data_IF_977525112280
#
_entry.id   IF_977525112280
#
_cell.length_a   1.000
_cell.length_b   1.000
_cell.length_c   1.000
_cell.angle_alpha   90.00
_cell.angle_beta   90.00
_cell.angle_gamma   90.00
#
_symmetry.space_group_name_H-M   'P 1'
#
loop_
_entity.id
_entity.type
_entity.pdbx_description
1 polymer ?
#
# COMPACT_ATOMS: atom_id res chain seq x y z
N UNK A 1 1.02 14.12 7.88
CA UNK A 1 1.18 15.22 7.69
C UNK A 1 2.67 13.96 6.90
N UNK A 2 2.42 13.11 7.51
CA UNK A 2 3.85 11.69 6.99
C UNK A 2 3.16 11.30 5.61
N UNK A 3 2.37 10.97 5.26
CA UNK A 3 1.26 10.43 4.39
C UNK A 3 1.33 12.58 3.85
N UNK A 4 2.23 12.55 3.13
CA UNK A 4 1.87 13.78 2.36
C UNK A 4 3.36 14.46 2.30
N UNK A 5 4.12 14.09 3.16
CA UNK A 5 5.71 14.25 2.80
C UNK A 5 6.20 13.01 1.68
N UNK A 6 5.74 11.98 2.05
CA UNK A 6 6.10 10.35 0.99
C UNK A 6 5.60 9.22 1.71
N UNK A 7 5.53 9.26 2.46
CA UNK A 7 5.20 8.07 3.29
C UNK A 7 3.91 7.21 2.82
N UNK A 8 3.34 5.64 2.63
CA UNK A 8 2.53 5.08 2.74
C UNK A 8 2.07 5.03 4.70
N UNK A 9 1.26 5.46 5.32
CA UNK A 9 0.97 5.68 6.30
C UNK A 9 -0.61 4.66 7.14
N UNK A 10 0.20 4.34 8.35
CA UNK A 10 -1.02 4.17 9.06
C UNK A 10 -0.71 4.37 10.82
N UNK A 11 -1.84 3.76 11.35
CA UNK A 11 -2.47 4.78 12.58
C UNK A 11 -2.92 3.54 13.73
N UNK A 12 -2.16 3.18 14.74
CA UNK A 12 -2.24 2.64 16.02
C UNK A 12 -2.48 1.03 15.72
N UNK A 13 -1.54 0.99 15.24
CA UNK A 13 -1.24 -0.85 14.92
C UNK A 13 -0.77 -1.54 15.87
N UNK A 14 -1.55 -2.78 16.03
CA UNK A 14 -0.91 -3.28 17.67
C UNK A 14 -0.03 -4.29 17.02
N UNK A 15 1.09 -4.21 18.18
CA UNK A 15 2.48 -4.85 18.16
C UNK A 15 2.39 -6.20 18.83
N UNK A 16 1.88 -7.54 17.51
CA UNK A 16 1.35 -8.78 17.93
C UNK A 16 2.70 -9.51 17.79
N UNK A 17 2.92 -10.88 19.14
CA UNK A 17 4.10 -11.92 18.37
C UNK A 17 3.97 -12.76 19.30
N UNK A 18 4.75 -14.01 18.85
CA UNK A 18 4.66 -15.08 19.50
C UNK A 18 5.56 -14.91 20.19
N UNK A 19 5.60 -15.25 21.58
CA UNK A 19 6.14 -15.73 22.39
C UNK A 19 6.10 -17.42 22.90
N UNK A 20 7.34 -18.68 22.52
CA UNK A 20 6.68 -19.46 22.28
C UNK A 20 5.01 -19.69 21.97
N UNK A 21 4.06 -21.01 22.22
CA UNK A 21 3.16 -20.89 21.66
C UNK A 21 1.93 -19.80 21.71
N UNK A 22 2.14 -18.61 22.57
CA UNK A 22 0.84 -17.79 22.85
C UNK A 22 1.72 -16.35 22.19
N UNK A 23 0.41 -15.92 21.63
CA UNK A 23 0.67 -14.54 20.57
C UNK A 23 -0.03 -13.63 22.03
N UNK A 24 1.03 -12.42 22.30
CA UNK A 24 1.09 -11.60 23.58
C UNK A 24 0.93 -9.75 22.08
N UNK A 25 -0.33 -9.32 22.81
CA UNK A 25 -0.04 -8.02 22.61
C UNK A 25 1.46 -7.23 23.14
N UNK A 26 2.42 -6.61 22.68
CA UNK A 26 3.68 -6.81 22.99
C UNK A 26 3.52 -4.85 23.42
N UNK A 27 2.66 -3.96 22.57
CA UNK A 27 2.81 -3.02 22.59
C UNK A 27 1.90 -2.31 21.24
N UNK A 28 1.29 -1.14 21.26
CA UNK A 28 0.77 0.10 19.98
C UNK A 28 1.90 1.01 19.63
N UNK A 29 1.20 0.71 17.75
CA UNK A 29 2.55 2.07 17.31
C UNK A 29 1.46 3.03 17.46
N UNK A 30 2.03 4.32 17.38
CA UNK A 30 0.72 5.63 16.82
C UNK A 30 0.97 5.65 15.28
N UNK A 31 2.03 5.83 14.97
CA UNK A 31 2.41 5.75 13.60
C UNK A 31 2.95 4.90 13.40
N UNK A 32 2.93 3.83 12.06
CA UNK A 32 3.58 3.54 10.83
C UNK A 32 3.81 4.39 9.69
N UNK A 33 5.35 4.37 9.22
CA UNK A 33 5.16 5.01 7.80
C UNK A 33 6.14 4.32 6.81
N UNK A 34 6.08 4.06 6.10
CA UNK A 34 6.48 3.15 4.96
C UNK A 34 7.21 3.90 3.67
N UNK A 35 8.43 4.14 3.47
CA UNK A 35 8.79 4.83 2.37
C UNK A 35 8.86 3.80 1.10
N UNK A 36 8.89 4.14 -0.15
CA UNK A 36 9.85 3.47 -0.84
C UNK A 36 10.49 4.03 -1.41
N UNK A 37 12.53 3.78 -1.47
CA UNK A 37 13.46 4.18 -2.40
C UNK A 37 13.33 4.20 -3.69
N UNK A 38 14.26 4.74 -4.25
CA UNK A 38 14.06 4.77 -6.10
C UNK A 38 14.00 3.31 -6.72
N UNK A 39 14.76 2.12 -5.91
CA UNK A 39 14.78 0.70 -6.07
C UNK A 39 13.26 0.03 -5.86
N UNK A 40 12.44 0.85 -5.36
CA UNK A 40 11.50 0.11 -4.33
C UNK A 40 11.39 -0.57 -3.22
N UNK A 41 12.83 -0.46 -2.70
CA UNK A 41 13.03 -0.68 -1.06
C UNK A 41 12.23 -0.19 -0.40
N UNK A 42 11.93 -0.56 0.81
CA UNK A 42 10.74 -0.44 1.57
C UNK A 42 11.60 -0.02 2.91
N UNK A 43 11.26 1.22 3.16
CA UNK A 43 11.86 1.80 4.54
C UNK A 43 10.91 1.99 5.44
N UNK A 44 11.14 1.77 7.01
CA UNK A 44 9.75 1.85 7.88
C UNK A 44 10.51 2.74 9.15
N UNK A 45 9.75 4.03 8.79
CA UNK A 45 9.96 4.98 10.33
C UNK A 45 8.36 4.30 11.08
N UNK A 46 8.63 4.61 12.09
CA UNK A 46 7.92 5.16 13.31
C UNK A 46 7.45 6.22 13.87
N UNK A 47 6.47 6.71 14.25
CA UNK A 47 6.08 7.72 14.90
C UNK A 47 5.28 7.74 15.86
N UNK A 48 6.14 8.98 17.31
CA UNK A 48 5.01 8.80 18.62
C UNK A 48 4.74 10.20 18.85
N UNK A 49 3.63 10.58 19.69
CA UNK A 49 3.16 11.87 19.98
C UNK A 49 2.42 11.81 21.12
N UNK A 50 3.38 12.61 22.16
CA UNK A 50 3.28 13.18 23.65
C UNK A 50 2.79 14.39 23.47
N UNK A 51 1.21 14.50 24.14
CA UNK A 51 0.38 15.69 24.42
C UNK A 51 0.39 16.14 26.01
N UNK A 52 0.76 15.22 27.08
CA UNK A 52 1.14 15.37 28.13
C UNK A 52 2.18 16.49 28.73
N UNK A 53 2.06 17.58 29.52
CA UNK A 53 2.91 18.78 30.30
C UNK A 53 3.36 18.26 31.29
N UNK A 54 2.71 17.41 32.34
CA UNK A 54 2.76 17.60 33.56
C UNK A 54 3.63 16.66 33.76
N UNK A 55 4.31 16.72 35.12
CA UNK A 55 5.89 16.00 35.97
C UNK A 55 5.63 14.25 35.66
N UNK A 56 4.23 14.26 35.90
CA UNK A 56 4.22 12.84 36.09
C UNK A 56 4.34 12.33 33.97
N UNK A 57 4.25 13.17 33.24
CA UNK A 57 4.14 12.41 31.90
C UNK A 57 5.62 12.08 31.41
N UNK A 58 5.82 11.05 31.30
CA UNK A 58 6.53 10.33 30.32
C UNK A 58 7.77 11.66 29.73
N UNK A 59 8.99 12.00 30.34
CA UNK A 59 10.30 12.76 29.87
C UNK A 59 10.66 12.11 28.54
N UNK A 60 10.80 13.16 27.52
CA UNK A 60 11.29 12.85 25.86
C UNK A 60 12.43 12.09 26.27
N UNK A 61 13.41 12.00 26.87
CA UNK A 61 14.98 11.27 26.81
C UNK A 61 14.25 9.65 27.25
N UNK A 62 13.22 9.51 28.32
CA UNK A 62 12.77 7.95 28.46
C UNK A 62 12.18 7.66 27.18
N UNK A 63 11.38 8.48 26.55
CA UNK A 63 10.47 7.99 25.31
C UNK A 63 12.07 7.72 23.79
N UNK A 64 12.78 8.65 23.65
CA UNK A 64 14.00 8.29 22.60
C UNK A 64 14.48 7.02 22.88
N UNK A 65 14.73 6.45 24.36
CA UNK A 65 15.26 5.20 24.58
C UNK A 65 14.20 4.06 24.41
N UNK A 66 13.07 4.34 24.71
CA UNK A 66 12.20 3.30 24.28
C UNK A 66 11.72 3.19 22.51
N UNK A 67 11.29 4.30 22.56
CA UNK A 67 11.42 4.35 20.39
C UNK A 67 12.57 3.52 20.16
N UNK A 68 13.91 3.89 20.59
CA UNK A 68 15.23 3.02 19.86
C UNK A 68 14.63 1.66 19.65
N UNK A 69 14.61 1.46 21.27
CA UNK A 69 14.03 -0.26 21.45
C UNK A 69 13.09 -0.81 20.37
N UNK A 70 12.13 -0.31 20.33
CA UNK A 70 10.70 -0.49 19.72
C UNK A 70 11.33 -0.46 17.98
N UNK A 71 12.02 0.34 17.62
CA UNK A 71 12.67 0.42 16.40
C UNK A 71 13.13 -1.04 15.93
N UNK A 72 14.34 -1.22 17.07
CA UNK A 72 14.48 -2.51 16.59
C UNK A 72 13.63 -3.83 16.79
N UNK A 73 12.38 -3.60 17.33
CA UNK A 73 11.93 -4.87 17.27
C UNK A 73 10.19 -4.77 16.25
N UNK A 74 10.48 -3.63 15.15
CA UNK A 74 9.86 -3.22 14.45
C UNK A 74 10.43 -3.74 13.05
N UNK A 75 11.58 -3.42 13.22
CA UNK A 75 12.66 -3.30 12.37
C UNK A 75 12.60 -2.00 11.24
N UNK A 76 11.91 -0.75 12.20
CA UNK A 76 12.36 0.78 11.31
C UNK A 76 13.72 0.70 11.74
N UNK A 77 14.08 1.88 10.50
CA UNK A 77 15.23 2.86 10.26
C UNK A 77 15.65 3.98 11.07
N UNK A 78 14.14 4.23 11.62
CA UNK A 78 14.35 5.97 12.09
C UNK A 78 12.85 5.50 12.83
N UNK A 79 12.97 6.51 13.79
CA UNK A 79 11.49 6.90 14.74
C UNK A 79 11.53 9.01 14.79
N UNK A 80 10.47 9.03 14.78
CA UNK A 80 10.09 10.56 15.30
C UNK A 80 9.28 10.52 16.55
N UNK A 81 9.36 11.13 17.26
CA UNK A 81 9.02 11.81 18.74
C UNK A 81 8.34 13.04 18.35
N UNK A 82 7.32 13.56 18.85
CA UNK A 82 6.46 14.67 18.55
C UNK A 82 5.90 14.92 20.37
N UNK A 83 6.40 16.19 20.58
CA UNK A 83 6.38 16.74 22.02
C UNK A 83 5.26 17.88 21.98
N UNK A 84 4.69 18.04 22.93
CA UNK A 84 3.82 19.18 23.70
C UNK A 84 4.67 20.33 24.07
N UNK A 85 5.76 19.94 24.52
CA UNK A 85 6.64 20.99 25.24
C UNK A 85 7.95 21.14 24.07
N UNK A 86 8.54 22.29 24.45
CA UNK A 86 9.95 22.68 24.18
C UNK A 86 10.93 21.98 24.24
N UNK A 87 11.87 21.81 23.07
CA UNK A 87 13.07 20.63 22.73
C UNK A 87 13.71 21.28 23.03
N UNK A 88 14.60 21.08 23.86
CA UNK A 88 16.82 21.32 24.57
C UNK A 88 17.11 21.05 23.26
N UNK A 89 17.95 21.49 22.80
CA UNK A 89 19.24 21.28 22.17
C UNK A 89 20.01 20.11 22.20
N UNK A 90 19.91 19.67 23.52
CA UNK A 90 20.62 18.40 24.33
C UNK A 90 19.45 17.09 23.90
N UNK A 91 18.33 17.39 24.15
CA UNK A 91 17.10 16.17 23.69
C UNK A 91 17.20 16.08 22.08
N UNK A 92 17.68 17.34 21.60
CA UNK A 92 17.52 16.68 20.04
C UNK A 92 19.30 15.98 19.44
N UNK A 93 20.30 16.45 20.13
CA UNK A 93 21.32 15.54 19.77
C UNK A 93 21.59 14.17 20.31
N UNK A 94 20.74 14.03 21.37
CA UNK A 94 20.04 12.80 22.19
C UNK A 94 19.90 11.85 21.13
N UNK A 95 18.31 12.04 20.95
CA UNK A 95 17.41 11.82 19.67
C UNK A 95 18.51 11.86 18.60
N UNK A 96 19.08 12.30 17.86
CA UNK A 96 20.24 12.38 16.62
C UNK A 96 20.80 10.95 16.84
N UNK A 97 21.73 10.70 17.80
CA UNK A 97 22.60 9.61 18.35
C UNK A 97 21.79 8.43 18.09
N UNK A 98 20.75 8.75 18.67
CA UNK A 98 19.43 7.51 18.54
C UNK A 98 18.76 7.21 17.42
N UNK A 99 19.28 7.67 16.44
CA UNK A 99 18.04 7.53 15.05
C UNK A 99 16.81 8.11 15.43
N UNK A 100 16.36 8.88 16.48
CA UNK A 100 15.08 9.44 16.90
C UNK A 100 15.15 10.59 16.56
N UNK A 101 14.46 11.32 15.93
CA UNK A 101 14.31 12.72 15.71
C UNK A 101 13.18 12.69 16.57
N UNK A 102 13.50 14.67 17.27
CA UNK A 102 12.32 14.91 18.08
C UNK A 102 12.12 15.98 17.76
N UNK A 103 11.05 16.54 17.38
CA UNK A 103 10.19 17.66 17.43
C UNK A 103 9.13 18.44 18.47
N UNK A 104 8.94 19.21 18.51
CA UNK A 104 7.73 20.35 19.58
C UNK A 104 6.55 20.38 18.49
N UNK A 105 5.53 20.96 18.63
CA UNK A 105 4.70 20.83 18.14
C UNK A 105 4.75 22.08 17.00
N UNK A 106 5.55 23.09 17.51
CA UNK A 106 6.06 24.04 16.54
C UNK A 106 6.67 23.77 15.00
N UNK A 107 7.52 22.76 15.48
CA UNK A 107 8.52 21.85 14.14
C UNK A 107 7.31 21.56 13.40
N UNK A 108 6.61 20.55 14.03
CA UNK A 108 5.06 20.34 13.15
C UNK A 108 4.41 21.18 12.12
N UNK A 109 3.61 22.28 12.79
CA UNK A 109 2.86 23.35 12.47
C UNK A 109 3.51 23.89 11.22
N UNK A 110 4.76 24.20 11.35
CA UNK A 110 5.86 24.60 10.22
C UNK A 110 5.79 23.88 8.85
N UNK A 111 5.98 22.20 9.25
CA UNK A 111 6.03 21.15 8.11
C UNK A 111 4.81 21.47 7.72
N UNK A 112 3.87 21.55 8.61
CA UNK A 112 2.29 21.22 7.85
C UNK A 112 1.75 22.68 7.05
N UNK A 113 2.65 23.57 7.53
CA UNK A 113 2.79 25.02 6.87
C UNK A 113 3.44 25.05 5.60
N UNK A 114 4.52 24.03 5.28
CA UNK A 114 5.20 24.50 4.03
C UNK A 114 4.68 23.69 3.04
N UNK A 115 3.95 22.35 3.52
CA UNK A 115 3.06 21.60 2.58
C UNK A 115 1.70 21.71 2.50
N UNK A 116 1.00 23.26 2.75
CA UNK A 116 -0.11 23.70 2.73
C UNK A 116 -1.75 22.54 3.03
N UNK A 117 -1.01 21.47 4.19
CA UNK A 117 -1.95 21.17 4.68
C UNK A 117 -2.94 21.52 5.44
N UNK A 118 -3.31 22.53 5.69
CA UNK A 118 -5.04 23.60 5.98
C UNK A 118 -5.50 23.37 4.98
N UNK A 119 -5.09 23.45 4.10
CA UNK A 119 -6.42 22.62 2.46
C UNK A 119 -6.54 21.19 2.37
N UNK A 120 -5.81 20.31 3.18
CA UNK A 120 -6.31 18.86 3.12
C UNK A 120 -6.27 18.30 4.18
N UNK A 121 -7.39 18.85 5.05
CA UNK A 121 -7.89 18.70 6.13
C UNK A 121 -9.05 17.32 5.82
N UNK A 122 -8.81 16.25 6.65
CA UNK A 122 -9.59 15.30 6.51
C UNK A 122 -9.07 14.52 5.27
N UNK A 123 -8.30 13.67 4.88
CA UNK A 123 -8.36 12.99 4.08
C UNK A 123 -7.43 11.95 4.07
N UNK A 124 -8.08 10.79 3.76
CA UNK A 124 -7.44 9.05 3.26
C UNK A 124 -7.90 8.69 4.54
N UNK A 125 -6.68 7.24 4.74
CA UNK A 125 -6.79 6.95 5.86
C UNK A 125 -6.30 7.17 7.33
N UNK A 126 -5.82 8.74 7.20
CA UNK A 126 -5.02 9.27 8.25
C UNK A 126 -6.00 10.22 8.91
N UNK A 127 -6.76 10.87 7.94
CA UNK A 127 -7.72 11.97 8.39
C UNK A 127 -8.39 11.61 10.26
N UNK A 128 -9.14 12.57 10.69
CA UNK A 128 -10.04 12.18 12.09
C UNK A 128 -11.08 11.56 11.80
N UNK A 129 -11.66 11.96 10.89
CA UNK A 129 -12.81 10.90 10.58
C UNK A 129 -12.52 9.72 9.94
N UNK A 130 -11.61 9.75 9.44
CA UNK A 130 -11.00 7.92 9.28
C UNK A 130 -10.81 7.05 10.72
N UNK A 131 -10.23 7.72 11.95
CA UNK A 131 -9.57 7.81 12.81
C UNK A 131 -11.27 6.86 13.93
N UNK A 132 -12.20 8.07 13.30
CA UNK A 132 -14.15 7.64 13.98
C UNK A 132 -14.43 6.24 13.09
N UNK A 133 -14.24 6.37 11.73
CA UNK A 133 -14.59 4.93 11.07
C UNK A 133 -14.05 3.89 11.63
N UNK A 134 -12.93 3.69 12.00
CA UNK A 134 -11.92 2.68 12.39
C UNK A 134 -12.63 2.24 13.70
N UNK A 135 -12.41 3.10 14.79
CA UNK A 135 -13.47 2.75 15.79
C UNK A 135 -14.80 2.25 15.41
N UNK A 136 -15.85 2.64 14.88
CA UNK A 136 -17.25 2.50 14.63
C UNK A 136 -16.77 0.80 14.10
N UNK A 137 -15.63 0.70 12.83
CA UNK A 137 -15.86 -0.86 12.05
C UNK A 137 -15.12 -1.80 13.19
N UNK A 138 -14.28 -1.52 14.56
CA UNK A 138 -13.79 -2.11 15.37
C UNK A 138 -14.98 -2.71 16.11
N UNK A 139 -16.09 -1.96 16.45
CA UNK A 139 -17.02 -2.30 17.45
C UNK A 139 -18.39 -2.97 16.78
N UNK A 140 -18.48 -2.71 15.27
CA UNK A 140 -19.23 -3.51 14.65
C UNK A 140 -18.85 -5.05 14.47
N UNK A 141 -17.40 -5.18 13.60
CA UNK A 141 -17.14 -6.17 13.51
C UNK A 141 -16.21 -7.10 14.81
N UNK A 142 -16.71 -6.74 16.19
CA UNK A 142 -16.17 -7.59 17.24
C UNK A 142 -16.44 -9.12 17.07
N UNK A 143 -17.90 -9.09 17.28
CA UNK A 143 -18.30 -10.54 18.02
C UNK A 143 -18.41 -11.27 16.33
N UNK A 144 -18.56 -10.49 15.37
CA UNK A 144 -18.54 -11.49 13.75
C UNK A 144 -17.36 -12.30 13.47
N UNK A 145 -18.29 -13.10 13.13
CA UNK A 145 -16.98 -14.34 12.88
C UNK A 145 -15.21 -14.43 12.09
N UNK A 146 -16.22 -13.45 10.80
CA UNK A 146 -15.06 -13.32 9.80
C UNK A 146 -14.77 -11.63 9.75
N UNK A 147 -15.79 -10.83 10.04
CA UNK A 147 -14.95 -9.25 10.00
C UNK A 147 -14.43 -8.99 11.70
N UNK A 148 -14.57 -9.34 12.26
CA UNK A 148 -13.64 -9.69 13.92
C UNK A 148 -11.83 -9.65 13.29
N UNK A 149 -11.63 -11.23 12.91
CA UNK A 149 -10.48 -11.49 12.84
C UNK A 149 -9.55 -10.50 11.49
N UNK A 150 -10.72 -10.37 10.48
CA UNK A 150 -10.48 -9.33 9.52
C UNK A 150 -9.90 -8.31 10.01
N UNK A 151 -10.92 -7.52 10.31
CA UNK A 151 -9.81 -6.14 11.44
C UNK A 151 -8.64 -6.37 12.40
N UNK A 152 -8.49 -7.30 13.05
CA UNK A 152 -7.64 -7.50 13.87
C UNK A 152 -6.06 -7.77 12.72
N UNK A 153 -6.56 -8.66 11.48
CA UNK A 153 -5.13 -8.87 10.72
C UNK A 153 -4.54 -7.33 10.34
N UNK A 154 -5.71 -6.84 10.09
CA UNK A 154 -5.46 -5.57 9.12
C UNK A 154 -5.23 -4.49 9.82
N UNK A 155 -5.03 -4.50 11.23
CA UNK A 155 -4.50 -3.49 12.07
C UNK A 155 -3.53 -4.11 13.38
N UNK A 156 -2.96 -5.35 12.95
CA UNK A 156 -1.54 -5.79 13.37
C UNK A 156 -1.04 -6.51 12.88
N UNK A 157 -1.19 -7.80 12.75
CA UNK A 157 -0.02 -8.70 11.99
C UNK A 157 0.54 -8.41 10.67
N UNK A 158 -0.18 -8.23 9.10
CA UNK A 158 -0.47 -8.19 8.31
C UNK A 158 1.35 -7.01 8.20
N UNK A 159 1.14 -5.99 9.16
CA UNK A 159 2.19 -5.26 9.23
C UNK A 159 3.83 -5.62 9.21
N UNK A 160 4.39 -7.13 9.86
CA UNK A 160 5.36 -7.80 10.16
C UNK A 160 5.49 -8.95 9.63
N UNK A 161 4.85 -8.94 8.39
CA UNK A 161 4.67 -10.18 7.55
C UNK A 161 5.83 -9.95 6.63
N UNK A 162 6.26 -10.60 6.32
CA UNK A 162 7.28 -10.89 4.45
C UNK A 162 5.97 -9.90 3.40
N UNK A 163 6.53 -9.45 2.54
CA UNK A 163 5.60 -9.03 1.83
C UNK A 163 5.36 -10.23 0.70
N UNK A 164 5.76 -11.33 0.43
CA UNK A 164 5.28 -12.12 -0.39
C UNK A 164 3.89 -12.70 0.37
N UNK A 165 4.13 -12.77 1.87
CA UNK A 165 2.93 -13.59 2.74
C UNK A 165 1.76 -12.92 2.83
N UNK A 166 2.44 -11.45 3.36
CA UNK A 166 1.76 -10.42 3.41
C UNK A 166 0.66 -10.36 1.74
N UNK A 167 1.04 -10.62 1.37
CA UNK A 167 0.54 -10.41 -0.62
C UNK A 167 -0.56 -11.44 -0.54
N UNK A 168 -0.33 -12.80 -0.05
CA UNK A 168 -0.62 -14.25 0.02
C UNK A 168 -2.61 -14.09 0.54
N UNK A 169 -1.71 -13.33 1.74
CA UNK A 169 -3.19 -13.21 3.08
C UNK A 169 -3.78 -12.31 2.71
N UNK A 170 -3.52 -11.13 2.25
CA UNK A 170 -4.53 -9.80 1.78
C UNK A 170 -5.62 -10.36 0.63
N UNK A 171 -4.89 -11.17 -0.21
CA UNK A 171 -5.98 -11.78 -1.44
C UNK A 171 -6.70 -12.91 -1.19
N UNK A 172 -6.37 -13.76 -0.28
CA UNK A 172 -7.43 -14.32 0.35
C UNK A 172 -8.47 -13.57 1.42
N UNK A 173 -8.06 -13.25 2.25
CA UNK A 173 -8.64 -11.84 2.93
C UNK A 173 -9.69 -11.13 1.80
N UNK A 174 -9.53 -10.34 1.01
CA UNK A 174 -10.00 -9.70 -0.53
C UNK A 174 -11.21 -10.54 -0.66
N UNK A 175 -10.85 -11.87 -1.22
CA UNK A 175 -11.94 -13.04 -1.81
C UNK A 175 -13.18 -13.34 -0.90
N UNK A 176 -12.91 -13.22 0.41
CA UNK A 176 -13.51 -13.45 1.62
C UNK A 176 -14.31 -12.34 1.78
N UNK A 177 -13.64 -11.44 1.47
CA UNK A 177 -15.10 -9.91 2.17
C UNK A 177 -15.37 -9.31 0.87
N UNK A 178 -15.34 -9.72 -0.07
CA UNK A 178 -15.85 -9.51 -1.77
C UNK A 178 -17.33 -10.27 -1.69
N UNK A 179 -17.20 -11.51 -1.18
CA UNK A 179 -18.13 -12.28 -0.53
C UNK A 179 -19.13 -11.40 -0.29
N UNK A 180 -19.00 -10.55 1.00
CA UNK A 180 -20.12 -10.00 1.57
C UNK A 180 -20.26 -8.81 1.16
N UNK A 181 -19.75 -8.44 0.01
CA UNK A 181 -19.86 -7.07 -0.24
C UNK A 181 -21.49 -6.63 -1.03
N UNK A 182 -22.27 -6.11 -0.62
CA UNK A 182 -23.49 -5.80 -1.33
C UNK A 182 -23.29 -4.33 -1.74
N UNK A 183 -23.31 -4.32 -2.98
CA UNK A 183 -23.42 -2.67 -3.74
C UNK A 183 -24.99 -2.01 -3.55
N UNK A 184 -24.31 -0.41 -3.21
CA UNK A 184 -25.39 0.37 -2.67
C UNK A 184 -26.25 0.28 -1.38
N UNK A 185 -25.87 -0.35 -0.53
CA UNK A 185 -26.14 -0.89 1.01
C UNK A 185 -25.50 0.10 1.80
N UNK A 186 -26.34 0.41 2.53
CA UNK A 186 -25.73 1.66 3.76
C UNK A 186 -25.98 1.48 5.13
N UNK A 187 -25.94 -0.02 5.66
CA UNK A 187 -25.58 -0.53 6.74
C UNK A 187 -24.51 -0.80 7.70
N UNK A 188 -24.45 -0.22 9.07
CA UNK A 188 -23.29 -0.54 9.61
C UNK A 188 -22.15 -1.89 9.02
N UNK A 189 -22.92 -2.73 8.43
CA UNK A 189 -21.80 -3.99 8.23
C UNK A 189 -21.54 -3.81 7.25
N UNK A 190 -22.47 -3.14 6.36
CA UNK A 190 -21.62 -2.84 4.90
C UNK A 190 -20.04 -1.55 4.71
N UNK A 191 -20.91 -0.66 5.59
CA UNK A 191 -19.53 0.37 6.30
C UNK A 191 -18.26 -0.48 6.79
N UNK A 192 -18.49 -1.65 7.58
CA UNK A 192 -17.27 -2.25 7.93
C UNK A 192 -16.61 -3.25 6.86
N UNK A 193 -17.49 -3.96 6.20
CA UNK A 193 -16.79 -4.49 5.07
C UNK A 193 -16.11 -3.51 3.87
N UNK A 194 -16.79 -1.93 3.43
CA UNK A 194 -16.37 -1.26 2.66
C UNK A 194 -14.57 -0.52 3.36
N UNK A 195 -15.07 -0.53 4.17
CA UNK A 195 -13.62 -0.16 5.54
C UNK A 195 -12.54 -1.04 5.25
N UNK A 196 -12.94 -2.21 5.10
CA UNK A 196 -12.17 -3.73 5.24
C UNK A 196 -11.73 -3.71 4.00
N UNK A 197 -12.14 -4.13 2.87
CA UNK A 197 -11.84 -4.30 1.69
C UNK A 197 -10.48 -2.85 1.34
N UNK A 198 -11.27 -1.59 1.62
CA UNK A 198 -10.50 -0.68 1.34
C UNK A 198 -9.11 -0.44 1.90
N UNK A 199 -8.80 -1.26 3.15
CA UNK A 199 -7.85 -1.69 3.56
C UNK A 199 -7.02 -2.36 3.10
N UNK A 200 -7.61 -3.89 3.08
CA UNK A 200 -7.00 -5.22 2.22
C UNK A 200 -6.21 -4.52 1.03
N UNK A 201 -6.91 -3.94 0.22
CA UNK A 201 -6.81 -3.32 -1.39
C UNK A 201 -5.52 -2.81 -1.31
N UNK A 202 -5.18 -1.56 -0.08
CA UNK A 202 -4.24 -0.76 0.17
C UNK A 202 -3.15 -1.47 0.77
N UNK A 203 -3.01 -2.00 0.96
CA UNK A 203 -1.63 -3.09 1.78
C UNK A 203 -1.33 -4.13 0.91
N UNK A 204 -2.52 -4.74 0.09
CA UNK A 204 -2.04 -5.56 -1.04
C UNK A 204 -1.36 -4.73 -2.26
N UNK A 205 -1.41 -3.61 -2.59
CA UNK A 205 -1.08 -2.46 -3.52
C UNK A 205 0.80 -2.45 -2.63
N UNK A 206 1.25 -1.87 -1.75
CA UNK A 206 2.30 -1.69 -0.46
C UNK A 206 2.80 -3.00 -1.48
N UNK A 207 2.48 -3.95 -0.70
CA UNK A 207 3.38 -5.41 -1.01
C UNK A 207 3.25 -5.84 -2.24
N UNK A 208 2.45 -5.73 -3.24
CA UNK A 208 2.91 -5.82 -4.82
C UNK A 208 4.00 -5.20 -5.16
N UNK A 209 4.23 -3.48 -4.78
CA UNK A 209 4.90 -3.03 -5.13
C UNK A 209 6.22 -3.18 -4.72
N UNK A 210 6.33 -3.58 -3.58
CA UNK A 210 7.75 -3.84 -2.90
C UNK A 210 8.28 -5.00 -3.66
N UNK A 211 7.39 -6.04 -3.83
CA UNK A 211 7.53 -6.93 -4.62
C UNK A 211 8.56 -6.70 -5.82
N UNK A 212 7.93 -5.97 -6.65
CA UNK A 212 8.34 -5.16 -7.63
C UNK A 212 9.80 -4.65 -7.82
N UNK A 213 10.08 -4.18 -6.70
CA UNK A 213 11.25 -3.76 -6.34
C UNK A 213 12.57 -5.25 -6.81
N UNK A 214 11.84 -6.19 -6.43
CA UNK A 214 12.91 -7.65 -6.85
C UNK A 214 12.86 -8.03 -8.08
N UNK A 215 12.05 -7.34 -9.33
CA UNK A 215 11.82 -7.66 -10.68
C UNK A 215 13.04 -6.95 -10.99
N UNK A 216 13.60 -5.48 -10.90
CA UNK A 216 14.67 -4.76 -11.38
C UNK A 216 16.12 -5.79 -11.52
N UNK A 217 16.54 -6.18 -10.17
CA UNK A 217 17.87 -6.58 -10.25
C UNK A 217 17.61 -8.24 -11.38
N UNK A 218 16.71 -8.62 -11.63
CA UNK A 218 16.20 -10.03 -11.82
C UNK A 218 16.27 -10.58 -13.53
N UNK A 219 16.44 -11.52 -14.00
CA UNK A 219 16.36 -11.90 -15.29
C UNK A 219 13.98 -12.28 -15.31
N UNK A 220 13.43 -11.34 -16.10
CA UNK A 220 12.07 -12.24 -15.71
C UNK A 220 11.53 -13.57 -15.59
N UNK A 221 12.55 -14.77 -16.20
CA UNK A 221 11.80 -15.87 -15.67
C UNK A 221 12.86 -16.52 -14.85
N UNK A 222 13.82 -15.87 -13.70
CA UNK A 222 14.35 -16.22 -12.81
C UNK A 222 13.57 -15.53 -11.68
N UNK A 223 12.96 -14.31 -11.97
CA UNK A 223 11.95 -13.80 -10.78
C UNK A 223 10.57 -14.55 -10.92
N UNK A 224 9.99 -15.21 -12.03
CA UNK A 224 8.90 -15.87 -11.72
C UNK A 224 9.19 -16.91 -10.93
N UNK A 225 10.47 -18.16 -11.31
CA UNK A 225 10.85 -19.18 -10.38
C UNK A 225 11.05 -18.62 -9.20
N UNK A 226 11.75 -17.61 -8.30
CA UNK A 226 12.15 -16.49 -7.05
C UNK A 226 10.30 -16.42 -6.46
N UNK A 227 9.65 -15.62 -7.71
CA UNK A 227 8.43 -15.23 -6.92
C UNK A 227 7.85 -16.78 -6.48
N UNK A 228 7.34 -17.32 -7.32
CA UNK A 228 6.94 -18.86 -6.93
C UNK A 228 7.52 -19.86 -5.77
N UNK A 229 8.39 -19.68 -5.85
CA UNK A 229 8.93 -20.47 -4.82
C UNK A 229 8.48 -19.34 -2.95
N UNK A 230 8.91 -18.11 -3.26
CA UNK A 230 8.40 -17.46 -2.28
C UNK A 230 6.74 -17.46 -1.92
N UNK A 231 5.72 -17.40 -2.81
CA UNK A 231 4.59 -18.09 -2.75
C UNK A 231 4.13 -19.25 -2.03
N UNK A 232 4.89 -20.05 -2.33
CA UNK A 232 4.78 -21.45 -1.97
C UNK A 232 5.22 -21.39 -0.25
N UNK A 233 6.25 -20.59 0.06
CA UNK A 233 6.09 -20.41 1.43
C UNK A 233 4.99 -19.90 2.16
N UNK A 234 4.80 -20.73 3.31
CA UNK A 234 4.27 -20.44 4.23
C UNK A 234 4.39 -19.38 5.40
N UNK A 235 3.39 -19.61 6.34
CA UNK A 235 4.85 -18.66 7.88
C UNK A 235 6.23 -19.58 8.13
N UNK A 236 6.25 -20.67 7.72
CA UNK A 236 7.11 -21.86 7.85
C UNK A 236 7.89 -21.83 6.51
N UNK A 237 9.28 -21.40 6.40
CA UNK A 237 10.03 -21.63 5.12
C UNK A 237 10.31 -22.86 4.82
N UNK A 238 9.69 -22.73 3.34
CA UNK A 238 9.61 -23.73 2.30
C UNK A 238 10.59 -24.86 2.64
N UNK A 239 11.70 -24.31 2.72
CA UNK A 239 12.94 -25.48 3.22
C UNK A 239 12.52 -26.49 4.09
N UNK A 240 12.51 -25.66 5.48
CA UNK A 240 11.70 -26.39 6.29
C UNK A 240 10.35 -26.91 6.39
N UNK A 241 9.38 -26.78 5.63
CA UNK A 241 8.33 -27.43 5.01
C UNK A 241 8.63 -28.81 4.20
N UNK A 242 9.53 -28.91 3.31
CA UNK A 242 10.12 -29.84 2.96
C UNK A 242 10.42 -30.82 3.36
N UNK A 243 11.55 -30.14 4.54
CA UNK A 243 12.16 -30.90 5.50
C UNK A 243 11.08 -31.96 6.36
N UNK A 244 9.66 -31.36 6.84
CA UNK A 244 9.06 -31.67 7.43
C UNK A 244 8.13 -32.37 6.46
N UNK A 245 8.15 -32.48 5.66
CA UNK A 245 7.22 -33.04 4.78
C UNK A 245 7.48 -34.54 4.33
N UNK A 246 9.03 -34.79 3.92
CA UNK A 246 9.79 -35.94 4.00
C UNK A 246 10.03 -36.15 5.57
N UNK A 247 9.81 -36.10 6.59
CA UNK A 247 9.76 -36.60 7.73
C UNK A 247 8.22 -37.20 8.02
N UNK A 248 7.28 -36.76 7.47
CA UNK A 248 5.90 -37.29 7.17
C UNK A 248 6.17 -38.13 6.44
N UNK A 249 6.26 -38.03 5.51
CA UNK A 249 5.86 -39.15 3.96
C UNK A 249 7.21 -40.70 4.84
N UNK A 250 7.99 -40.50 4.74
CA UNK A 250 8.78 -41.31 5.90
C UNK A 250 7.85 -42.02 6.67
N UNK A 251 7.72 -41.34 7.25
CA UNK A 251 6.73 -41.50 9.00
C UNK A 251 5.26 -42.78 8.18
N UNK A 252 4.41 -42.07 7.10
CA UNK A 252 3.59 -42.57 6.67
C UNK A 252 4.15 -43.92 5.57
N UNK A 253 4.75 -43.66 5.00
CA UNK A 253 5.51 -45.06 4.76
C UNK A 253 5.76 -46.04 5.18
N UNK A 254 5.89 -45.67 6.42
CA UNK A 254 6.66 -46.88 7.70
C UNK A 254 5.15 -47.58 7.95
N UNK A 255 4.14 -46.45 8.42
CA UNK A 255 2.93 -47.26 8.71
C UNK A 255 2.43 -47.31 7.79
N UNK A 256 2.04 -46.74 6.65
CA UNK A 256 1.52 -47.91 5.09
C UNK A 256 2.15 -49.55 5.17
N UNK A 257 3.74 -49.23 5.16
CA UNK A 257 3.97 -50.52 5.05
C UNK A 257 3.76 -51.69 6.13
N UNK A 258 3.66 -51.02 7.33
CA UNK A 258 3.97 -52.24 8.74
C UNK A 258 1.99 -52.20 8.13
N UNK A 259 0.86 -51.91 7.77
CA UNK A 259 -0.51 -52.43 7.72
C UNK A 259 -0.44 -52.57 6.37
N UNK A 260 0.83 -53.15 5.40
CA UNK A 260 0.62 -53.78 4.29
C UNK A 260 -0.06 -53.25 3.25
N UNK A 261 -0.32 -51.87 3.26
CA UNK A 261 -1.34 -51.61 2.41
C UNK A 261 -0.07 -51.17 0.90
N UNK A 262 -1.45 -51.50 -0.64
CA UNK A 262 -0.86 -51.85 -1.33
C UNK A 262 0.19 -50.56 -1.96
N UNK A 263 0.74 -50.82 -3.36
CA UNK A 263 2.03 -49.85 -3.75
C UNK A 263 1.68 -48.41 -4.23
N UNK A 264 0.09 -48.55 -4.76
CA UNK A 264 -0.69 -47.50 -5.14
C UNK A 264 -0.71 -46.32 -4.13
N UNK A 265 -1.33 -47.15 -2.61
CA UNK A 265 -1.90 -46.07 -1.74
C UNK A 265 -0.43 -45.10 -0.96
N UNK A 266 0.22 -46.24 -1.10
CA UNK A 266 1.73 -45.67 -0.47
C UNK A 266 2.27 -44.28 -1.54
N UNK A 267 1.99 -44.57 -2.60
CA UNK A 267 2.19 -43.61 -4.19
C UNK A 267 1.55 -42.01 -3.48
N UNK A 268 0.50 -42.84 -3.42
CA UNK A 268 -0.55 -41.80 -3.58
C UNK A 268 -0.07 -40.29 -2.20
N UNK A 269 -0.24 -41.24 -0.90
CA UNK A 269 -0.07 -40.76 0.63
C UNK A 269 1.58 -40.07 0.47
N UNK A 270 2.03 -39.77 -0.35
CA UNK A 270 3.59 -39.29 -0.25
C UNK A 270 3.31 -37.55 -1.15
N UNK A 271 4.11 -36.61 -0.29
CA UNK A 271 4.18 -35.34 -1.13
C UNK A 271 2.99 -34.51 -0.75
N UNK A 272 1.95 -34.81 0.23
CA UNK A 272 0.89 -34.41 0.40
C UNK A 272 1.39 -33.27 1.41
N UNK A 273 2.31 -32.98 1.83
CA UNK A 273 2.34 -31.94 2.32
C UNK A 273 3.80 -31.04 1.81
N UNK A 274 3.92 -31.49 0.68
CA UNK A 274 5.11 -30.63 -0.70
C UNK A 274 4.56 -29.20 -0.93
N UNK A 275 4.90 -28.13 0.00
CA UNK A 275 4.39 -26.46 -0.39
C UNK A 275 4.32 -26.29 -1.91
N UNK A 276 3.08 -26.15 -2.81
CA UNK A 276 2.98 -25.71 -3.69
C UNK A 276 2.78 -23.88 -4.37
N UNK A 277 3.31 -23.51 -5.26
CA UNK A 277 2.58 -22.21 -5.22
C UNK A 277 1.14 -22.32 -5.44
N UNK A 278 0.48 -21.03 -5.38
CA UNK A 278 -1.01 -20.89 -5.71
C UNK A 278 -0.64 -20.57 -6.97
N UNK A 279 -2.58 -20.84 -7.66
CA UNK A 279 -2.33 -20.94 -9.11
C UNK A 279 -2.52 -19.51 -9.92
N UNK A 280 -2.26 -18.25 -9.11
CA UNK A 280 -2.00 -17.00 -9.69
C UNK A 280 -0.63 -16.84 -9.35
N UNK A 281 0.12 -17.79 -8.97
CA UNK A 281 1.65 -17.51 -8.89
C UNK A 281 2.02 -16.28 -10.20
N UNK A 282 2.02 -17.24 -11.49
CA UNK A 282 2.62 -16.84 -12.62
C UNK A 282 1.72 -15.54 -13.46
N UNK A 283 0.80 -15.38 -12.97
CA UNK A 283 -0.07 -14.37 -13.31
C UNK A 283 0.39 -12.65 -12.49
N UNK A 284 0.46 -13.17 -10.90
CA UNK A 284 1.13 -12.26 -10.25
C UNK A 284 2.69 -12.17 -10.80
N UNK A 285 3.04 -13.03 -11.29
CA UNK A 285 4.60 -12.60 -11.21
C UNK A 285 4.82 -11.49 -13.06
N UNK A 286 3.87 -11.59 -13.81
CA UNK A 286 3.64 -10.97 -14.77
C UNK A 286 3.36 -9.63 -14.63
N UNK A 287 2.23 -9.77 -13.79
CA UNK A 287 1.80 -8.12 -12.74
C UNK A 287 2.70 -7.46 -12.66
N UNK A 288 3.73 -7.89 -11.93
CA UNK A 288 5.07 -7.69 -11.29
C UNK A 288 6.10 -7.08 -12.49
N UNK A 289 6.23 -7.79 -13.15
CA UNK A 289 7.12 -7.87 -14.38
C UNK A 289 6.94 -6.51 -15.10
N UNK A 290 5.22 -6.80 -15.45
CA UNK A 290 4.65 -5.20 -16.30
C UNK A 290 4.53 -4.12 -15.42
N UNK A 291 4.45 -4.11 -13.80
CA UNK A 291 4.21 -2.66 -13.38
C UNK A 291 5.83 -2.61 -13.16
N UNK A 292 6.67 -3.16 -13.05
CA UNK A 292 8.32 -2.89 -13.32
C UNK A 292 8.85 -1.44 -14.18
N UNK A 293 8.29 -1.63 -15.41
CA UNK A 293 8.47 -1.20 -16.37
C UNK A 293 7.55 0.66 -15.98
N UNK A 294 6.99 0.56 -15.48
CA UNK A 294 6.13 1.78 -15.20
C UNK A 294 6.83 2.97 -14.55
N UNK A 295 6.85 4.09 -14.71
CA UNK A 295 7.16 5.16 -14.09
C UNK A 295 6.90 5.54 -13.01
N UNK A 296 7.33 6.14 -11.69
CA UNK A 296 6.66 6.54 -11.02
C UNK A 296 6.40 5.82 -9.52
N UNK A 297 6.46 4.05 -9.61
CA UNK A 297 5.52 2.97 -9.25
C UNK A 297 5.74 3.59 -7.34
N UNK A 298 6.80 3.95 -7.06
CA UNK A 298 7.00 4.27 -5.07
C UNK A 298 5.80 5.26 -5.28
N UNK A 299 5.33 5.94 -5.96
CA UNK A 299 3.83 6.70 -5.06
C UNK A 299 2.59 6.15 -5.23
N UNK A 300 2.58 5.09 -6.56
CA UNK A 300 1.81 4.34 -6.22
C UNK A 300 0.37 3.69 -4.95
N UNK A 301 1.42 3.08 -4.08
CA UNK A 301 0.62 2.90 -2.34
C UNK A 301 -0.06 3.80 -1.87
N UNK A 302 0.24 4.98 -1.99
CA UNK A 302 -0.20 6.37 -1.42
C UNK A 302 -1.38 6.18 -2.58
N UNK A 303 -1.01 6.92 -3.84
CA UNK A 303 -2.18 7.29 -4.58
C UNK A 303 -3.52 6.03 -4.33
N UNK A 304 -3.35 4.91 -4.26
CA UNK A 304 -4.22 3.93 -4.36
C UNK A 304 -4.84 3.80 -3.04
N UNK A 305 -4.35 4.01 -1.87
CA UNK A 305 -4.61 4.45 -0.30
C UNK A 305 -5.65 5.52 -0.38
N UNK A 306 -5.15 6.78 -0.92
CA UNK A 306 -6.16 7.72 -1.00
C UNK A 306 -6.91 7.17 -1.61
N UNK A 307 -7.00 7.04 -2.78
CA UNK A 307 -8.21 6.66 -4.07
C UNK A 307 -9.01 5.78 -3.37
N UNK A 308 -8.52 4.57 -2.56
CA UNK A 308 -9.78 3.52 -2.18
C UNK A 308 -10.39 3.50 -1.18
N UNK A 309 -9.69 4.18 0.13
CA UNK A 309 -10.33 5.07 1.26
C UNK A 309 -11.37 6.20 0.97
N UNK A 310 -10.78 7.25 0.04
CA UNK A 310 -12.08 8.25 0.05
C UNK A 310 -13.21 7.63 -0.44
N UNK A 311 -13.01 6.70 -1.88
CA UNK A 311 -13.99 6.45 -2.86
C UNK A 311 -14.96 4.95 -2.30
N UNK A 312 -14.67 4.15 -1.78
CA UNK A 312 -15.03 3.18 -0.97
C UNK A 312 -15.07 2.78 -0.09
N UNK A 313 -14.62 3.57 1.49
CA UNK A 313 -14.35 3.42 2.75
C UNK A 313 -15.67 4.76 2.60
N UNK A 314 -15.14 5.60 2.44
CA UNK A 314 -15.93 7.12 2.43
C UNK A 314 -17.02 7.71 1.79
N UNK A 315 -17.08 6.68 0.13
CA UNK A 315 -18.27 6.78 -0.27
C UNK A 315 -18.65 8.34 -0.74
N UNK A 316 -17.25 8.71 -0.87
CA UNK A 316 -17.45 10.55 -1.93
C UNK A 316 -15.94 10.74 -2.72
N UNK A 317 -15.85 11.75 -3.88
CA UNK A 317 -14.82 12.01 -4.53
C UNK A 317 -13.70 12.45 -3.57
N UNK A 318 -12.53 12.36 -4.46
CA UNK A 318 -11.16 13.06 -4.05
C UNK A 318 -11.56 14.37 -4.59
N UNK A 319 -11.19 15.68 -3.51
CA UNK A 319 -10.82 16.82 -4.08
C UNK A 319 -9.70 17.34 -4.99
N UNK A 320 -10.04 17.99 -6.01
CA UNK A 320 -8.53 18.37 -7.08
C UNK A 320 -7.32 18.95 -6.05
N UNK A 321 -7.74 19.44 -5.50
CA UNK A 321 -5.97 20.47 -4.48
C UNK A 321 -5.78 18.60 -4.25
N UNK A 322 -5.97 17.20 -3.44
CA UNK A 322 -5.60 16.08 -3.42
C UNK A 322 -5.32 15.49 -4.41
N UNK A 323 -5.42 15.33 -5.46
CA UNK A 323 -5.71 15.13 -6.35
C UNK A 323 -4.81 15.33 -7.45
N UNK A 324 -4.39 16.64 -7.48
CA UNK A 324 -3.11 17.33 -7.95
C UNK A 324 -1.89 17.18 -7.45
N UNK A 325 -2.16 17.49 -5.84
CA UNK A 325 -0.67 17.36 -5.04
C UNK A 325 -0.28 15.63 -4.93
N UNK A 326 -1.27 14.84 -5.02
CA UNK A 326 -0.55 13.13 -5.38
C UNK A 326 -0.50 12.75 -6.89
N UNK A 327 -1.01 13.72 -7.83
CA UNK A 327 -0.83 13.24 -9.42
C UNK A 327 -1.65 12.25 -9.77
N UNK A 328 -3.05 12.29 -8.88
CA UNK A 328 -3.79 10.98 -9.70
C UNK A 328 -4.59 10.73 -10.80
N UNK A 329 -3.91 12.35 -11.68
CA UNK A 329 -4.23 12.02 -13.26
C UNK A 329 -2.97 11.72 -14.15
N UNK A 330 -2.07 11.40 -13.60
CA UNK A 330 -0.70 11.14 -14.49
C UNK A 330 -1.47 9.21 -15.09
N UNK A 331 -1.15 9.06 -16.15
CA UNK A 331 -1.38 8.20 -17.09
C UNK A 331 -0.78 6.70 -16.62
N UNK A 332 0.30 7.07 -16.55
CA UNK A 332 1.25 5.47 -15.60
C UNK A 332 0.45 5.20 -14.16
N UNK A 333 -0.32 5.87 -14.05
CA UNK A 333 -1.11 5.61 -12.30
C UNK A 333 -2.31 4.91 -12.94
N UNK A 334 -2.85 5.89 -13.63
CA UNK A 334 -3.59 4.59 -14.21
C UNK A 334 -3.68 3.51 -14.77
N UNK A 335 -2.56 3.15 -15.85
CA UNK A 335 -2.20 1.93 -16.49
C UNK A 335 -2.22 1.03 -14.90
N UNK A 336 -1.16 1.41 -14.25
CA UNK A 336 -0.38 0.42 -13.30
C UNK A 336 -2.22 0.24 -12.38
N UNK A 337 -2.95 0.88 -12.27
CA UNK A 337 -4.25 0.75 -11.16
C UNK A 337 -5.01 -0.26 -11.93
N UNK A 338 -5.00 0.06 -13.63
CA UNK A 338 -5.61 -0.64 -14.25
C UNK A 338 -5.26 -2.14 -14.43
N UNK A 339 -3.89 -2.61 -14.47
CA UNK A 339 -3.24 -3.94 -14.57
C UNK A 339 -3.72 -4.75 -13.16
N UNK A 340 -3.55 -4.08 -12.09
CA UNK A 340 -4.13 -4.16 -10.52
C UNK A 340 -5.39 -4.50 -10.50
N UNK A 341 -6.20 -3.96 -11.11
CA UNK A 341 -7.72 -4.56 -11.43
C UNK A 341 -8.05 -5.46 -11.87
N UNK A 342 -7.57 -5.37 -12.90
CA UNK A 342 -7.93 -6.94 -13.82
C UNK A 342 -6.92 -8.26 -13.19
N UNK A 343 -6.04 -8.22 -12.81
CA UNK A 343 -5.58 -9.44 -11.81
C UNK A 343 -6.61 -9.43 -10.73
N UNK A 344 -7.05 -8.49 -9.81
CA UNK A 344 -8.03 -8.99 -8.65
C UNK A 344 -9.22 -9.05 -9.63
N UNK A 345 -9.83 -8.85 -10.52
CA UNK A 345 -10.61 -9.37 -11.08
C UNK A 345 -10.71 -10.82 -11.32
N UNK A 346 -9.75 -11.57 -11.71
CA UNK A 346 -9.32 -12.62 -11.95
C UNK A 346 -9.19 -13.82 -11.24
N UNK A 347 -8.60 -13.31 -9.73
CA UNK A 347 -7.97 -13.99 -8.57
C UNK A 347 -7.92 -13.45 -7.54
N UNK A 348 -8.63 -11.92 -7.11
CA UNK A 348 -8.92 -11.89 -5.93
C UNK A 348 -10.80 -11.70 -5.67
N UNK A 349 -11.19 -12.49 -6.86
CA UNK A 349 -12.93 -12.11 -6.71
C UNK A 349 -13.50 -10.56 -6.90
N UNK A 350 -12.51 -9.33 -7.32
CA UNK A 350 -13.09 -8.22 -6.79
C UNK A 350 -14.13 -7.87 -7.70
N UNK A 351 -14.83 -7.40 -7.37
CA UNK A 351 -16.11 -7.02 -7.82
C UNK A 351 -16.34 -6.00 -9.03
N UNK A 352 -16.62 -5.54 -10.12
CA UNK A 352 -16.75 -4.66 -10.78
C UNK A 352 -17.42 -3.54 -10.99
N UNK A 353 -18.01 -3.13 -9.53
CA UNK A 353 -18.12 -1.58 -9.27
C UNK A 353 -16.90 -1.28 -8.63
N UNK A 354 -16.41 -2.04 -7.73
CA UNK A 354 -15.36 -1.65 -6.71
C UNK A 354 -14.40 -1.59 -7.95
N UNK A 355 -14.14 -2.57 -8.63
CA UNK A 355 -12.54 -2.15 -10.24
C UNK A 355 -13.40 -0.77 -10.90
N UNK A 356 -14.30 -0.66 -11.26
CA UNK A 356 -14.53 0.81 -11.93
C UNK A 356 -14.47 2.06 -10.87
N UNK A 357 -14.98 1.53 -9.60
CA UNK A 357 -14.88 3.02 -8.59
C UNK A 357 -12.93 3.20 -8.45
N UNK A 358 -12.13 2.17 -8.47
CA UNK A 358 -11.24 2.16 -8.52
C UNK A 358 -10.38 3.01 -9.60
N UNK A 359 -10.74 2.30 -10.95
CA UNK A 359 -9.85 2.99 -12.25
C UNK A 359 -10.94 4.40 -12.19
N UNK A 360 -12.04 4.27 -11.82
CA UNK A 360 -12.69 5.82 -12.34
C UNK A 360 -11.57 7.36 -11.11
N UNK A 361 -11.15 6.65 -9.96
CA UNK A 361 -10.45 7.48 -8.87
C UNK A 361 -9.25 8.25 -9.57
N UNK A 362 -8.48 7.58 -11.09
CA UNK A 362 -7.82 8.06 -11.29
C UNK A 362 -8.15 8.41 -12.71
N UNK A 363 -7.37 10.10 -12.56
CA UNK A 363 -8.13 10.68 -13.73
C UNK A 363 -8.08 10.19 -15.33
N UNK A 364 -8.59 10.57 -15.89
CA UNK A 364 -8.32 10.30 -17.47
C UNK A 364 -7.29 10.53 -18.61
N UNK A 365 -6.34 9.87 -18.90
CA UNK A 365 -5.82 10.40 -19.89
C UNK A 365 -6.27 11.93 -20.42
N UNK A 366 -5.53 12.64 -20.38
CA UNK A 366 -6.14 13.86 -21.48
C UNK A 366 -6.45 13.36 -22.75
N UNK A 367 -7.44 13.87 -23.32
CA UNK A 367 -7.42 13.44 -25.14
C UNK A 367 -6.39 14.27 -25.74
N UNK A 368 -5.86 13.41 -26.49
CA UNK A 368 -4.90 14.21 -27.28
C UNK A 368 -5.39 15.54 -28.04
N UNK A 369 -4.60 16.38 -27.95
CA UNK A 369 -5.20 17.92 -28.83
C UNK A 369 -6.26 17.19 -30.43
N UNK A 370 -7.07 17.63 -30.77
CA UNK A 370 -7.66 17.41 -31.95
C UNK A 370 -6.31 17.55 -32.70
N UNK A 371 -6.61 16.77 -33.73
CA UNK A 371 -5.53 17.36 -35.42
C UNK A 371 -5.92 18.36 -35.27
N UNK A 372 -4.86 19.02 -35.72
CA UNK A 372 -5.18 20.45 -36.72
C UNK A 372 -6.32 19.87 -37.65
N UNK A 373 -7.18 20.36 -37.98
CA UNK A 373 -8.29 20.27 -39.39
C UNK A 373 -7.50 20.41 -40.59
N UNK A 374 -7.76 20.17 -41.45
CA UNK A 374 -6.82 19.98 -42.90
C UNK A 374 -7.32 20.77 -43.19
N UNK A 375 -6.33 21.84 -43.30
CA UNK A 375 -5.97 23.94 -43.60
C UNK A 375 -7.03 23.94 -44.91
N UNK A 376 -8.36 24.09 -44.81
CA UNK A 376 -9.21 24.26 -46.48
C UNK A 376 -7.95 25.18 -47.32
N UNK A 377 -7.83 25.22 -47.86
CA UNK A 377 -7.12 25.82 -49.12
C UNK A 377 -7.46 27.18 -49.87
N UNK A 378 -7.46 28.29 -49.15
CA UNK A 378 -8.16 29.13 -49.42
C UNK A 378 -7.45 29.25 -50.80
N UNK A 379 -8.49 28.89 -52.00
CA UNK A 379 -8.77 29.85 -53.00
C UNK A 379 -8.75 31.19 -52.92
N UNK A 380 -7.51 31.81 -53.27
CA UNK A 380 -7.01 33.13 -53.63
C UNK A 380 -7.80 33.44 -54.74
N UNK A 381 -8.83 34.33 -54.85
CA UNK A 381 -9.74 34.65 -55.77
C UNK A 381 -9.04 36.62 -55.28
N UNK A 382 -8.46 36.61 -56.73
CA UNK A 382 -7.89 37.35 -57.63
C UNK A 382 -9.19 38.84 -57.17
N UNK A 383 -9.02 39.72 -56.24
CA UNK A 383 -9.09 41.33 -56.40
C UNK A 383 -8.66 42.07 -56.44
N UNK A 384 -8.92 42.28 -57.95
CA UNK A 384 -8.17 43.14 -58.87
C UNK A 384 -8.48 44.89 -58.25
N UNK A 385 -7.53 45.91 -57.85
CA UNK A 385 -7.99 46.83 -57.39
C UNK A 385 -7.38 47.53 -58.40
N UNK A 386 -8.11 48.89 -59.16
CA UNK A 386 -6.82 49.70 -60.38
C UNK A 386 -6.74 51.00 -59.81
N UNK A 387 -5.58 51.28 -60.07
CA UNK A 387 -5.13 52.22 -60.42
C UNK A 387 -4.51 53.32 -59.41
N UNK A 388 -2.90 53.31 -59.30
CA UNK A 388 -1.98 53.72 -59.17
C UNK A 388 -0.59 54.00 -59.40
N UNK A 389 -0.36 54.52 -60.51
CA UNK A 389 0.80 54.56 -61.29
C UNK A 389 1.58 56.00 -60.45
N UNK A 390 3.16 55.91 -60.12
CA UNK A 390 3.86 56.48 -59.68
C UNK A 390 5.28 55.59 -59.18
N UNK A 391 6.44 55.34 -60.61
CA UNK A 391 7.14 56.31 -61.08
C UNK A 391 8.33 56.83 -59.66
N UNK A 392 9.62 55.93 -59.88
CA UNK A 392 11.09 56.98 -59.78
C UNK A 392 11.11 56.95 -57.89
N UNK A 393 12.39 56.22 -58.32
CA UNK A 393 13.71 56.70 -57.32
C UNK A 393 13.96 57.79 -56.69
N UNK A 394 14.70 58.17 -55.58
CA UNK A 394 16.12 58.85 -55.28
C UNK A 394 16.34 58.63 -54.29
N UNK A 395 17.51 58.23 -53.56
CA UNK A 395 18.71 57.81 -52.94
C UNK A 395 18.65 59.31 -51.74
N UNK A 396 19.96 59.30 -50.60
CA UNK A 396 20.30 59.17 -50.21
C UNK A 396 19.34 60.52 -48.51
N UNK A 397 20.11 60.29 -47.37
CA UNK A 397 21.32 60.33 -46.92
C UNK A 397 20.89 59.63 -45.30
#
# INVERSE_FOLDING_TARGET
MWFWEGYFTRVGIDLISYYGAELIQVTDLDLLAIGLGPGLESHRTIGESKSGTGKSAPKPLDRIVWLRGLQELVGAERAELTVASSVTPRTRELGRHSRVSVESINDLQAREAALNLSKLTDLGAHGPNALLLRRTVKVVSKDDPTLGPAFKFLTSTVWFLDPFAALKQSLGLLETLCQRWTPGVKDDEQLAVRWLISETLSIWVLNLVTIVGFVRPMDPSAFTSFLRERLADGVVPAQRMRQLSRDFDKFISGLLAAAKASPEVRTEAMGAFEPSPPEWADSAAELAIRLGRQPALRDLPRQFDLVVHERLARGRDISEAAGAQLRLNDPAARSSVSLIAAFLRSFGSLKDDISELLIAGFGKPAQAPPEPAPQQEIEATALTLPGLDAADSVAED
#
